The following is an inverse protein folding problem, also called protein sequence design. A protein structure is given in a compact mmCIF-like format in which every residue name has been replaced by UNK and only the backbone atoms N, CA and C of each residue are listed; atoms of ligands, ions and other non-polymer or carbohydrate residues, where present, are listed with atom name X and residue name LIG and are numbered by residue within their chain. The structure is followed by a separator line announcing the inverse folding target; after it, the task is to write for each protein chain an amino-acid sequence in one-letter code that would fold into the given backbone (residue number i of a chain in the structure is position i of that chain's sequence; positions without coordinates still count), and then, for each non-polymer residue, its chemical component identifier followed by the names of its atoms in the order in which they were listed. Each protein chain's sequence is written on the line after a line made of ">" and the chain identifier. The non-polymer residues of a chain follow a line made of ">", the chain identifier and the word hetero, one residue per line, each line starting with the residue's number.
data_IF_562128562142
#
_entry.id   IF_562128562142
#
_cell.length_a   1.000
_cell.length_b   1.000
_cell.length_c   1.000
_cell.angle_alpha   90.00
_cell.angle_beta   90.00
_cell.angle_gamma   90.00
#
_symmetry.space_group_name_H-M   'P 1'
#
loop_
_entity.id
_entity.type
_entity.pdbx_description
1 polymer ?
#
# COMPACT_ATOMS: atom_id res chain seq x y z
N UNK A 1 4.96 -7.93 -15.69
CA UNK A 1 5.13 -7.37 -14.51
C UNK A 1 4.58 -8.54 -13.69
N UNK A 2 5.09 -8.54 -12.22
CA UNK A 2 5.45 -10.18 -11.47
C UNK A 2 4.01 -9.81 -10.26
N UNK A 3 3.22 -10.67 -10.43
CA UNK A 3 1.93 -10.59 -9.38
C UNK A 3 2.55 -10.44 -7.93
N UNK A 4 2.00 -9.33 -6.92
CA UNK A 4 1.93 -9.58 -5.72
C UNK A 4 0.67 -10.68 -5.56
N UNK A 5 0.65 -11.96 -4.70
CA UNK A 5 -0.12 -12.47 -4.51
C UNK A 5 -1.27 -12.24 -3.64
N UNK A 6 -0.95 -11.14 -3.60
CA UNK A 6 -2.10 -10.29 -2.17
C UNK A 6 -2.62 -8.61 -2.29
N UNK A 7 -2.04 -8.21 -3.54
CA UNK A 7 -2.54 -7.04 -3.91
C UNK A 7 -2.79 -6.62 -5.51
N UNK A 8 -4.03 -6.28 -4.96
CA UNK A 8 -4.69 -5.86 -6.33
C UNK A 8 -4.09 -5.02 -7.65
N UNK A 9 -3.33 -4.42 -7.01
CA UNK A 9 -2.59 -2.98 -7.74
C UNK A 9 -2.19 -3.42 -9.27
N UNK A 10 -1.40 -4.73 -9.34
CA UNK A 10 -0.75 -5.00 -10.89
C UNK A 10 -2.41 -5.42 -11.53
N UNK A 11 -2.68 -5.86 -11.30
CA UNK A 11 -3.68 -6.41 -11.80
C UNK A 11 -4.58 -5.61 -12.21
N UNK A 12 -5.30 -4.65 -11.99
CA UNK A 12 -6.22 -3.03 -11.40
C UNK A 12 -5.01 -2.12 -12.92
N UNK A 13 -3.72 -1.98 -12.71
CA UNK A 13 -3.39 -1.41 -13.52
C UNK A 13 -3.16 -2.19 -15.25
N UNK A 14 -2.96 -3.53 -15.02
CA UNK A 14 -3.18 -3.82 -16.71
C UNK A 14 -3.50 -4.22 -16.81
N UNK A 15 -5.05 -4.35 -16.41
CA UNK A 15 -6.51 -4.58 -16.98
C UNK A 15 -6.53 -2.79 -17.26
N UNK A 16 -6.56 -1.81 -16.63
CA UNK A 16 -6.48 -0.39 -17.04
C UNK A 16 -5.98 -0.18 -18.74
N UNK A 17 -4.55 -0.54 -18.43
CA UNK A 17 -3.50 -0.44 -19.61
C UNK A 17 -4.00 -1.37 -21.16
N UNK A 18 -5.10 -2.77 -21.00
CA UNK A 18 -5.34 -3.53 -22.00
C UNK A 18 -6.66 -2.47 -22.09
N UNK A 19 -7.48 -2.06 -21.43
CA UNK A 19 -8.45 -1.04 -21.77
C UNK A 19 -8.13 0.30 -23.28
N UNK A 20 -6.88 0.60 -23.09
CA UNK A 20 -6.10 1.44 -23.30
C UNK A 20 -5.33 0.98 -24.77
N UNK A 21 -5.40 -0.52 -24.80
CA UNK A 21 -5.37 -1.17 -25.91
C UNK A 21 -3.29 -1.51 -26.19
N UNK A 22 -2.92 -1.31 -24.77
CA UNK A 22 -1.72 -2.52 -24.72
C UNK A 22 -2.08 -3.80 -24.24
N UNK A 23 -0.85 -5.02 -24.92
CA UNK A 23 -0.86 -5.93 -24.85
C UNK A 23 0.03 -5.95 -23.68
N UNK A 24 -0.41 -6.33 -22.18
CA UNK A 24 -0.12 -6.60 -20.91
C UNK A 24 -0.22 -8.09 -20.30
N UNK A 25 1.65 -8.37 -20.17
CA UNK A 25 1.27 -9.93 -19.41
C UNK A 25 2.16 -9.46 -18.04
N UNK A 26 1.16 -10.40 -17.42
CA UNK A 26 1.52 -10.35 -15.91
C UNK A 26 2.40 -11.35 -15.53
N UNK A 27 3.86 -11.50 -15.66
CA UNK A 27 4.80 -12.25 -15.22
C UNK A 27 4.67 -12.98 -14.03
N UNK A 28 4.62 -14.20 -13.86
CA UNK A 28 5.12 -15.05 -13.40
C UNK A 28 6.35 -14.51 -12.03
N UNK A 29 6.03 -14.31 -10.80
CA UNK A 29 6.84 -14.64 -9.71
C UNK A 29 7.69 -15.42 -9.70
N UNK A 30 9.64 -15.53 -9.66
CA UNK A 30 10.45 -16.53 -9.75
C UNK A 30 10.21 -17.77 -8.91
N UNK A 31 9.59 -18.91 -9.31
CA UNK A 31 9.52 -19.97 -8.07
C UNK A 31 9.58 -21.12 -9.68
N UNK A 32 10.82 -22.18 -9.13
CA UNK A 32 11.79 -21.81 -8.27
C UNK A 32 12.80 -20.68 -8.76
N UNK A 33 13.38 -20.05 -7.76
CA UNK A 33 14.33 -18.65 -8.10
C UNK A 33 15.33 -19.01 -9.16
N UNK A 34 15.04 -18.82 -10.40
CA UNK A 34 15.93 -19.09 -11.65
C UNK A 34 17.12 -17.73 -11.64
N UNK A 35 18.36 -18.55 -11.93
CA UNK A 35 19.38 -17.64 -12.32
C UNK A 35 19.94 -16.30 -12.89
N UNK A 36 18.75 -16.00 -13.95
CA UNK A 36 18.30 -14.58 -14.44
C UNK A 36 16.55 -14.25 -14.88
N UNK A 37 16.25 -14.21 -13.10
CA UNK A 37 15.13 -14.02 -13.33
C UNK A 37 14.14 -12.97 -14.14
N UNK A 38 14.53 -11.82 -13.99
CA UNK A 38 14.00 -10.87 -15.06
C UNK A 38 13.99 -11.58 -17.12
N UNK A 39 15.51 -11.77 -17.34
CA UNK A 39 15.29 -12.13 -18.25
C UNK A 39 14.91 -13.58 -18.96
N UNK A 40 14.30 -14.43 -17.95
CA UNK A 40 13.41 -15.91 -18.20
C UNK A 40 12.08 -15.31 -18.24
N UNK A 41 11.64 -14.50 -17.22
CA UNK A 41 10.16 -13.63 -17.32
C UNK A 41 10.06 -13.12 -18.65
N UNK A 42 11.25 -11.98 -18.88
CA UNK A 42 10.80 -11.32 -20.20
C UNK A 42 10.74 -12.13 -21.46
N UNK A 43 11.27 -13.23 -21.34
CA UNK A 43 11.37 -14.26 -22.78
C UNK A 43 10.42 -14.88 -22.69
N UNK A 44 9.85 -15.62 -21.20
CA UNK A 44 8.63 -15.91 -21.30
C UNK A 44 6.96 -15.08 -21.96
N UNK A 45 7.41 -13.65 -21.32
CA UNK A 45 6.47 -12.75 -21.81
C UNK A 45 6.59 -12.85 -23.40
N UNK A 46 7.00 -13.40 -24.21
CA UNK A 46 7.14 -12.93 -25.16
C UNK A 46 8.31 -11.99 -26.20
N UNK A 47 9.05 -11.34 -25.24
CA UNK A 47 10.39 -10.27 -25.39
C UNK A 47 9.80 -9.32 -25.30
N UNK A 48 8.91 -8.09 -24.70
CA UNK A 48 8.17 -6.97 -24.75
C UNK A 48 9.11 -6.15 -24.71
N UNK A 49 8.42 -4.41 -25.52
CA UNK A 49 9.31 -3.82 -25.36
C UNK A 49 9.53 -2.94 -24.23
N UNK A 50 8.77 -3.07 -23.31
CA UNK A 50 8.26 -2.54 -21.76
C UNK A 50 8.55 -3.65 -20.92
N UNK A 51 9.65 -3.14 -19.88
CA UNK A 51 9.19 -4.09 -18.64
C UNK A 51 9.08 -3.66 -17.97
N UNK A 52 7.67 -3.52 -16.94
CA UNK A 52 7.60 -2.32 -15.77
C UNK A 52 7.52 -3.03 -14.88
N UNK A 53 8.02 -2.86 -13.47
CA UNK A 53 8.96 -3.30 -12.33
C UNK A 53 7.68 -2.77 -11.21
N UNK A 54 7.95 -3.65 -10.21
CA UNK A 54 7.03 -3.46 -8.74
C UNK A 54 7.88 -4.05 -7.83
N UNK A 55 8.21 -3.85 -6.58
CA UNK A 55 8.32 -4.43 -5.10
C UNK A 55 9.73 -5.53 -5.37
N UNK A 56 10.96 -4.47 -5.55
CA UNK A 56 12.30 -5.07 -5.82
C UNK A 56 12.52 -5.85 -5.17
N UNK A 57 12.16 -6.21 -3.28
CA UNK A 57 12.81 -6.75 -2.37
C UNK A 57 12.65 -8.48 -3.06
N UNK A 58 12.31 -8.69 -3.99
CA UNK A 58 11.49 -10.06 -4.42
C UNK A 58 12.76 -10.34 -5.00
N UNK A 59 13.64 -9.80 -6.01
CA UNK A 59 15.32 -9.63 -6.67
C UNK A 59 15.84 -9.43 -6.33
N UNK A 60 16.11 -9.35 -5.29
CA UNK A 60 17.13 -9.11 -4.32
C UNK A 60 17.41 -10.33 -2.65
N UNK A 61 16.50 -11.28 -2.82
CA UNK A 61 16.64 -12.51 -2.63
C UNK A 61 17.43 -13.42 -3.29
N UNK A 62 18.52 -13.91 -2.40
CA UNK A 62 19.63 -14.78 -2.81
C UNK A 62 18.79 -16.00 -3.29
N UNK A 63 19.54 -16.61 -4.35
CA UNK A 63 19.31 -18.18 -4.53
C UNK A 63 20.16 -19.17 -3.51
N UNK A 64 21.56 -18.23 -3.61
CA UNK A 64 22.55 -19.12 -3.01
C UNK A 64 23.37 -17.80 -2.98
N UNK A 65 23.73 -17.89 -1.59
CA UNK A 65 25.30 -16.38 -1.45
C UNK A 65 24.13 -15.22 -0.77
N UNK A 66 25.37 -14.39 -0.88
CA UNK A 66 24.73 -13.21 -0.75
C UNK A 66 23.14 -11.77 -1.26
N UNK A 67 23.07 -11.31 -0.59
CA UNK A 67 21.87 -10.17 -0.91
C UNK A 67 23.01 -9.62 -2.28
N UNK A 68 24.11 -8.99 -2.02
CA UNK A 68 24.80 -7.90 -3.17
C UNK A 68 24.71 -8.85 -4.43
N UNK A 69 24.82 -10.18 -4.54
CA UNK A 69 25.02 -11.31 -5.91
C UNK A 69 23.73 -10.85 -6.50
N UNK A 70 22.45 -10.80 -5.71
CA UNK A 70 21.35 -10.80 -6.22
C UNK A 70 21.34 -9.46 -7.11
N UNK A 71 21.35 -8.68 -6.19
CA UNK A 71 21.55 -6.93 -6.31
C UNK A 71 22.45 -7.13 -8.09
N UNK A 72 23.29 -6.88 -7.77
CA UNK A 72 24.79 -7.30 -8.70
C UNK A 72 24.28 -8.09 -10.06
N UNK A 73 23.40 -9.13 -10.20
CA UNK A 73 22.59 -9.71 -10.96
C UNK A 73 21.63 -9.33 -11.31
N UNK A 74 20.66 -8.72 -10.71
CA UNK A 74 19.66 -8.03 -11.13
C UNK A 74 20.06 -7.26 -12.36
N UNK A 75 20.80 -6.22 -11.93
CA UNK A 75 21.45 -5.10 -12.33
C UNK A 75 21.97 -4.85 -14.08
N UNK A 76 22.46 -6.37 -13.90
CA UNK A 76 23.17 -6.74 -14.95
C UNK A 76 22.22 -7.44 -15.58
N UNK A 77 21.11 -7.91 -15.33
CA UNK A 77 19.98 -8.41 -16.62
C UNK A 77 19.17 -6.85 -17.01
N UNK A 78 19.04 -5.95 -15.79
CA UNK A 78 18.54 -4.62 -16.75
C UNK A 78 19.42 -4.12 -17.97
N UNK A 79 20.84 -4.03 -17.75
CA UNK A 79 21.64 -3.31 -18.57
C UNK A 79 21.58 -4.24 -20.18
N UNK A 80 21.76 -5.69 -20.09
CA UNK A 80 21.34 -6.34 -21.14
C UNK A 80 20.12 -6.07 -22.07
N UNK A 81 19.13 -5.90 -20.88
CA UNK A 81 17.33 -5.92 -21.50
C UNK A 81 17.28 -4.38 -22.05
N UNK A 82 18.43 -3.28 -21.69
CA UNK A 82 18.25 -2.12 -22.21
C UNK A 82 18.86 -1.90 -23.23
N UNK A 83 20.25 -2.78 -23.42
CA UNK A 83 20.63 -2.57 -24.57
C UNK A 83 20.47 -3.31 -25.76
N UNK A 84 19.43 -4.54 -25.49
CA UNK A 84 18.51 -5.08 -26.41
C UNK A 84 17.02 -4.18 -26.63
N UNK A 85 17.09 -2.52 -26.44
CA UNK A 85 16.14 -2.00 -26.77
C UNK A 85 14.91 -2.13 -26.05
N UNK A 86 15.15 -2.74 -25.05
CA UNK A 86 13.92 -2.86 -23.39
C UNK A 86 14.01 -1.79 -22.48
N UNK A 87 12.53 -1.15 -23.05
CA UNK A 87 12.30 -0.13 -21.66
C UNK A 87 12.20 -0.53 -20.40
N UNK A 88 12.72 0.07 -19.43
CA UNK A 88 12.57 0.15 -18.25
C UNK A 88 11.86 0.97 -17.50
N UNK A 89 11.03 0.56 -16.34
CA UNK A 89 9.70 1.47 -15.83
C UNK A 89 10.01 1.02 -14.71
N UNK A 90 10.19 1.60 -13.65
CA UNK A 90 9.50 1.02 -12.11
C UNK A 90 8.86 1.88 -11.36
N UNK A 91 7.65 1.18 -10.59
CA UNK A 91 6.57 2.20 -9.25
C UNK A 91 7.48 1.92 -8.38
N UNK A 92 7.61 2.71 -7.95
CA UNK A 92 8.52 2.79 -5.91
C UNK A 92 7.05 2.71 -4.94
N UNK A 93 7.41 1.74 -4.73
CA UNK A 93 6.28 1.36 -3.25
C UNK A 93 6.13 1.19 -2.04
N UNK A 94 7.99 1.53 -2.07
CA UNK A 94 8.95 1.56 -0.39
C UNK A 94 10.04 1.99 -0.87
N UNK A 95 10.35 2.84 -0.10
CA UNK A 95 11.80 3.57 0.04
C UNK A 95 12.76 2.28 0.16
N UNK A 96 12.71 1.64 1.08
CA UNK A 96 13.33 0.35 1.61
C UNK A 96 12.61 -0.78 2.64
N UNK A 97 13.39 -1.75 2.86
CA UNK A 97 12.75 -2.27 3.77
C UNK A 97 12.87 -2.27 5.17
N UNK A 98 11.39 -2.36 6.10
CA UNK A 98 11.41 -1.89 7.27
C UNK A 98 12.49 -2.18 7.96
N UNK A 99 13.44 -3.16 7.82
CA UNK A 99 14.06 -3.56 9.18
C UNK A 99 14.94 -2.97 8.97
N UNK A 100 15.19 -2.30 7.97
CA UNK A 100 16.55 -1.57 8.13
C UNK A 100 18.05 -2.09 7.94
N UNK A 101 17.93 -3.44 7.90
CA UNK A 101 19.46 -4.62 8.32
C UNK A 101 20.08 -4.30 7.23
N UNK A 102 19.92 -3.92 5.40
CA UNK A 102 20.90 -3.54 4.35
C UNK A 102 20.77 -2.53 4.16
N UNK A 103 20.35 -1.90 4.77
CA UNK A 103 20.07 0.10 4.23
C UNK A 103 21.47 0.35 3.27
N UNK A 104 22.10 0.13 3.34
CA UNK A 104 23.05 0.99 2.61
C UNK A 104 23.62 -0.02 0.98
N UNK A 105 23.34 -0.98 0.62
CA UNK A 105 23.13 -2.04 0.01
C UNK A 105 21.79 -1.65 -0.83
N UNK A 106 20.67 -1.23 -0.09
CA UNK A 106 19.52 -1.42 -0.86
C UNK A 106 19.63 -0.11 -1.80
N UNK A 107 20.18 1.22 -0.76
CA UNK A 107 20.03 2.60 -1.08
C UNK A 107 21.23 2.75 -2.67
N UNK A 108 22.20 1.78 -2.40
CA UNK A 108 23.21 1.91 -3.97
C UNK A 108 22.38 1.12 -4.83
N UNK A 109 21.51 0.30 -4.83
CA UNK A 109 21.15 -0.85 -5.50
C UNK A 109 20.01 0.36 -6.20
N UNK A 110 18.84 0.79 -5.36
CA UNK A 110 17.93 2.20 -5.63
C UNK A 110 18.05 2.76 -6.69
N UNK A 111 19.25 3.29 -5.90
CA UNK A 111 20.37 4.76 -7.10
C UNK A 111 20.49 4.30 -8.58
N UNK A 112 21.15 2.39 -8.81
CA UNK A 112 21.69 2.38 -9.53
C UNK A 112 20.33 2.30 -10.84
N UNK A 113 19.28 1.20 -10.00
CA UNK A 113 18.09 1.19 -10.36
C UNK A 113 17.27 2.20 -11.45
N UNK A 114 17.39 3.81 -10.55
CA UNK A 114 17.14 4.64 -11.06
C UNK A 114 17.64 5.31 -12.38
N UNK A 115 18.80 4.66 -12.24
CA UNK A 115 19.89 5.62 -13.26
C UNK A 115 19.48 4.43 -14.44
N UNK A 116 19.39 3.06 -14.31
CA UNK A 116 18.49 2.27 -15.43
C UNK A 116 17.25 2.30 -16.06
N UNK A 117 16.46 3.07 -15.07
CA UNK A 117 14.95 3.11 -15.43
C UNK A 117 15.02 4.24 -16.70
N UNK A 118 13.91 4.06 -17.23
CA UNK A 118 13.73 5.13 -18.48
C UNK A 118 12.71 6.45 -17.88
N UNK A 119 11.30 5.42 -16.80
CA UNK A 119 10.92 6.46 -15.79
C UNK A 119 10.31 5.38 -14.32
N UNK A 120 10.41 6.23 -13.38
CA UNK A 120 10.37 5.94 -12.09
C UNK A 120 8.91 6.51 -11.71
N UNK A 121 7.90 5.89 -11.36
CA UNK A 121 6.31 6.11 -11.18
C UNK A 121 6.55 6.22 -9.01
N UNK A 122 6.24 7.62 -8.77
CA UNK A 122 6.06 8.14 -7.25
C UNK A 122 4.66 7.91 -7.44
N UNK A 123 4.24 7.78 -6.57
CA UNK A 123 2.53 7.51 -6.01
C UNK A 123 1.95 9.46 -5.86
N UNK A 124 2.82 9.98 -5.20
CA UNK A 124 3.06 11.42 -4.77
C UNK A 124 4.71 12.30 -4.76
N UNK A 125 4.14 13.62 -5.20
CA UNK A 125 4.99 14.45 -4.90
C UNK A 125 6.32 13.84 -3.23
N UNK A 126 5.37 14.38 -2.60
CA UNK A 126 6.34 13.49 -1.01
C UNK A 126 7.10 12.47 -1.24
N UNK A 127 6.50 11.25 -1.86
CA UNK A 127 7.32 10.34 -2.43
C UNK A 127 8.43 10.22 -3.22
N UNK A 128 8.47 11.15 -4.23
CA UNK A 128 9.50 11.70 -5.20
C UNK A 128 10.05 12.45 -4.53
N UNK A 129 10.49 13.39 -3.48
CA UNK A 129 11.18 14.06 -2.85
C UNK A 129 11.79 12.85 -2.24
N UNK A 130 11.00 12.34 -1.14
CA UNK A 130 12.01 10.87 -0.40
C UNK A 130 12.91 9.84 -1.49
N UNK A 131 12.34 9.76 -2.76
CA UNK A 131 13.47 8.90 -3.02
C UNK A 131 14.63 10.00 -3.66
N UNK A 132 14.45 11.09 -4.03
CA UNK A 132 15.83 11.58 -4.24
C UNK A 132 16.85 11.71 -2.92
N UNK A 133 16.22 12.08 -1.78
CA UNK A 133 17.03 12.19 -0.65
C UNK A 133 17.47 10.83 -0.57
N UNK A 134 16.88 10.18 0.18
CA UNK A 134 16.81 8.72 0.63
C UNK A 134 18.24 7.85 -0.54
N UNK A 135 17.95 8.39 -1.93
CA UNK A 135 18.65 7.41 -2.46
C UNK A 135 20.12 8.18 -3.00
N UNK A 136 20.47 9.48 -2.51
CA UNK A 136 20.55 10.83 -2.90
C UNK A 136 21.23 10.97 -4.41
N UNK A 137 20.30 10.99 -4.86
CA UNK A 137 19.45 10.98 -6.56
C UNK A 137 20.75 12.31 -7.27
N UNK A 138 21.55 12.26 -8.30
CA UNK A 138 21.90 13.56 -8.86
C UNK A 138 21.01 13.88 -9.49
N UNK A 139 21.09 15.77 -9.66
CA UNK A 139 19.74 16.19 -10.25
C UNK A 139 19.73 15.59 -11.84
N UNK A 140 20.05 15.32 -12.72
CA UNK A 140 20.44 14.47 -14.25
C UNK A 140 19.22 13.51 -14.03
N UNK A 141 19.35 12.62 -12.81
CA UNK A 141 18.05 11.54 -13.05
C UNK A 141 16.89 12.22 -12.63
N UNK A 142 16.03 13.28 -11.87
CA UNK A 142 15.37 13.58 -11.47
C UNK A 142 14.03 14.08 -12.02
N UNK A 143 14.60 14.08 -13.39
CA UNK A 143 13.49 14.32 -14.22
C UNK A 143 12.59 12.55 -14.79
N UNK A 144 13.57 11.52 -14.61
CA UNK A 144 13.03 10.30 -14.39
C UNK A 144 11.56 9.82 -13.47
N UNK A 145 11.96 10.85 -12.39
CA UNK A 145 10.89 10.14 -11.38
C UNK A 145 9.46 11.07 -11.61
N UNK A 146 8.58 10.46 -12.10
CA UNK A 146 7.06 10.82 -12.49
C UNK A 146 6.19 10.42 -11.18
N UNK A 147 5.19 11.48 -11.55
CA UNK A 147 4.20 11.19 -10.30
C UNK A 147 3.60 10.83 -10.85
N UNK A 148 2.33 9.32 -10.23
CA UNK A 148 1.28 8.82 -11.19
C UNK A 148 0.94 8.37 -9.80
N UNK A 149 -0.57 9.13 -9.43
CA UNK A 149 -1.43 8.30 -8.20
C UNK A 149 -1.58 6.94 -8.39
N UNK A 150 -1.75 6.32 -6.58
CA UNK A 150 -2.33 5.06 -6.84
C UNK A 150 -3.95 5.15 -7.15
N UNK A 151 -3.92 4.44 -7.79
CA UNK A 151 -5.83 3.85 -8.23
C UNK A 151 -6.18 3.73 -7.27
N UNK A 152 -7.71 3.51 -7.25
CA UNK A 152 -8.72 2.90 -6.14
C UNK A 152 -9.12 1.56 -6.45
N UNK A 153 -9.53 0.79 -5.49
CA UNK A 153 -10.12 -0.50 -5.53
C UNK A 153 -11.54 -0.46 -5.91
N UNK A 154 -12.24 0.12 -7.06
CA UNK A 154 -13.51 0.13 -7.33
C UNK A 154 -14.13 -1.23 -8.14
N UNK A 155 -14.86 -1.95 -7.98
CA UNK A 155 -15.14 -2.78 -8.57
C UNK A 155 -14.18 -3.98 -8.47
N UNK A 156 -13.06 -4.11 -8.08
CA UNK A 156 -12.29 -5.20 -7.38
C UNK A 156 -12.95 -6.23 -6.21
N UNK A 157 -13.17 -5.73 -4.67
CA UNK A 157 -14.12 -6.12 -3.82
C UNK A 157 -15.34 -6.51 -4.62
N UNK A 158 -16.04 -7.41 -3.54
CA UNK A 158 -17.32 -7.02 -3.27
C UNK A 158 -18.23 -6.21 -2.57
N UNK A 159 -19.39 -5.40 -3.08
CA UNK A 159 -19.39 -4.04 -2.24
C UNK A 159 -21.23 -4.30 -2.77
N UNK A 160 -21.61 -5.27 -2.19
CA UNK A 160 -23.29 -5.85 -2.17
C UNK A 160 -23.52 -5.62 -0.80
N UNK A 161 -23.19 -5.63 0.03
CA UNK A 161 -23.91 -6.00 1.69
C UNK A 161 -24.39 -4.15 2.06
N UNK A 162 -25.16 -3.92 2.74
CA UNK A 162 -25.28 -2.88 3.57
C UNK A 162 -24.83 -2.74 4.94
N UNK A 163 -24.63 -1.62 5.34
CA UNK A 163 -24.07 -1.36 6.39
C UNK A 163 -24.84 -1.99 7.35
N UNK A 164 -25.92 -2.41 7.88
CA UNK A 164 -26.83 -2.71 8.87
C UNK A 164 -26.00 -4.43 9.03
N UNK A 165 -26.50 -4.85 7.80
CA UNK A 165 -25.99 -6.73 7.98
C UNK A 165 -24.50 -6.85 8.37
N UNK A 166 -23.54 -5.58 7.80
CA UNK A 166 -22.47 -5.76 7.91
C UNK A 166 -22.34 -6.07 9.32
N UNK A 167 -22.78 -4.99 10.25
CA UNK A 167 -22.80 -4.50 11.53
C UNK A 167 -23.29 -5.61 12.42
N UNK A 168 -24.31 -6.46 11.92
CA UNK A 168 -25.01 -7.38 12.43
C UNK A 168 -24.19 -8.85 12.24
N UNK A 169 -23.26 -8.94 11.01
CA UNK A 169 -22.80 -9.83 10.72
C UNK A 169 -21.05 -9.89 11.58
N UNK A 170 -20.98 -8.66 12.06
CA UNK A 170 -19.80 -8.29 13.18
C UNK A 170 -20.25 -8.38 14.66
N UNK A 171 -21.47 -8.64 15.37
CA UNK A 171 -22.59 -8.83 16.44
C UNK A 171 -22.18 -7.55 16.85
N UNK A 172 -22.86 -6.14 16.08
CA UNK A 172 -22.85 -5.28 16.76
C UNK A 172 -23.85 -4.48 16.97
N UNK A 173 -24.02 -3.32 18.00
CA UNK A 173 -25.45 -2.60 17.76
C UNK A 173 -25.29 -1.88 16.65
N UNK A 174 -26.44 -1.55 16.97
CA UNK A 174 -26.83 0.14 16.21
C UNK A 174 -26.36 1.37 17.62
N UNK A 175 -26.04 2.70 17.20
CA UNK A 175 -25.73 3.41 18.10
C UNK A 175 -23.65 3.04 18.60
N UNK A 176 -23.31 1.73 18.15
CA UNK A 176 -21.83 1.86 18.56
C UNK A 176 -21.05 2.43 17.04
N UNK A 177 -19.92 3.17 18.19
CA UNK A 177 -19.09 3.48 16.83
C UNK A 177 -17.76 2.73 16.85
N UNK A 178 -17.59 2.34 15.67
CA UNK A 178 -16.89 1.15 14.96
C UNK A 178 -15.78 1.90 14.40
N UNK A 179 -14.63 1.83 14.97
CA UNK A 179 -13.39 1.74 14.19
C UNK A 179 -12.36 0.60 13.89
N UNK A 180 -11.85 0.71 12.23
CA UNK A 180 -11.42 -0.56 11.83
C UNK A 180 -9.72 -0.75 11.54
N UNK A 181 -9.26 -1.34 12.36
CA UNK A 181 -7.50 -1.35 11.33
C UNK A 181 -7.88 -2.68 10.63
N UNK A 182 -7.38 -2.40 9.06
CA UNK A 182 -7.65 -3.68 8.23
C UNK A 182 -6.22 -3.45 7.87
N UNK A 183 -5.62 -4.77 7.42
CA UNK A 183 -4.41 -5.31 6.45
C UNK A 183 -3.32 -6.07 7.49
N UNK A 184 -2.46 -6.27 7.04
CA UNK A 184 -1.27 -6.79 7.76
C UNK A 184 -1.14 -6.09 8.92
N UNK A 185 -1.04 -7.11 10.30
CA UNK A 185 -0.34 -6.28 11.42
C UNK A 185 0.87 -6.58 11.49
N UNK A 186 1.92 -5.33 11.45
CA UNK A 186 2.85 -5.51 11.41
C UNK A 186 3.74 -4.26 12.78
N UNK A 187 4.62 -4.24 13.23
CA UNK A 187 5.57 -2.74 13.99
C UNK A 187 4.76 -1.88 13.66
N UNK A 188 5.29 -1.73 12.57
CA UNK A 188 5.13 -0.54 12.11
C UNK A 188 4.61 0.41 11.40
N UNK A 189 3.52 -0.55 11.08
CA UNK A 189 1.50 -0.23 11.32
C UNK A 189 0.86 0.54 12.63
N UNK A 190 1.43 0.42 14.04
CA UNK A 190 1.48 1.08 14.95
C UNK A 190 0.16 0.43 15.80
N UNK A 191 -0.39 -1.12 15.35
CA UNK A 191 -1.38 -1.57 15.73
C UNK A 191 -1.24 -1.69 17.73
N UNK A 192 -0.22 -2.26 18.19
CA UNK A 192 -0.05 -2.10 19.84
C UNK A 192 0.01 -0.38 20.27
N UNK A 193 0.33 0.73 19.60
CA UNK A 193 0.14 1.94 19.61
C UNK A 193 -1.75 1.97 20.15
N UNK A 194 -2.28 1.82 18.70
CA UNK A 194 -3.48 2.12 19.07
C UNK A 194 -4.47 1.08 19.96
N UNK A 195 -4.02 -0.01 20.35
CA UNK A 195 -4.59 -0.77 21.29
C UNK A 195 -4.45 -0.18 22.85
N UNK A 196 -3.48 0.55 23.21
CA UNK A 196 -3.63 1.05 24.02
C UNK A 196 -3.62 2.40 24.39
N UNK A 197 -3.45 3.45 23.23
CA UNK A 197 -4.23 4.26 23.38
C UNK A 197 -6.10 4.22 23.29
N UNK A 198 -6.77 3.28 22.23
CA UNK A 198 -7.86 2.90 22.31
C UNK A 198 -8.45 2.58 23.70
N UNK A 199 -7.41 1.50 24.38
CA UNK A 199 -8.08 1.22 26.17
C UNK A 199 -8.11 2.21 27.49
N UNK A 200 -7.11 3.13 26.63
CA UNK A 200 -7.45 4.25 27.91
C UNK A 200 -8.69 5.30 26.91
N UNK A 201 -9.07 4.98 26.41
CA UNK A 201 -10.27 6.10 25.56
C UNK A 201 -11.84 6.05 26.41
N UNK A 202 -12.34 6.98 27.28
CA UNK A 202 -13.54 6.86 27.76
C UNK A 202 -14.51 7.12 26.66
N UNK A 203 -14.68 6.22 26.14
CA UNK A 203 -15.72 6.07 25.16
C UNK A 203 -16.23 4.13 24.82
N UNK A 204 -17.21 4.45 26.14
CA UNK A 204 -17.86 3.02 26.20
C UNK A 204 -18.90 2.44 24.88
N UNK A 205 -19.16 3.42 23.95
CA UNK A 205 -19.99 3.33 22.55
C UNK A 205 -18.94 2.78 21.68
N UNK A 206 -18.31 3.03 22.06
CA UNK A 206 -16.45 2.67 20.86
C UNK A 206 -16.28 1.03 20.29
N UNK A 207 -16.10 0.76 19.43
CA UNK A 207 -15.51 -0.63 19.06
C UNK A 207 -14.52 -0.60 18.05
N UNK A 208 -13.32 -1.37 18.67
CA UNK A 208 -12.08 -1.70 17.77
C UNK A 208 -12.01 -2.90 17.42
N UNK A 209 -12.01 -2.80 15.83
CA UNK A 209 -11.79 -3.81 15.06
C UNK A 209 -10.32 -4.23 14.71
N UNK A 210 -9.79 -5.26 14.52
CA UNK A 210 -8.31 -5.44 14.49
C UNK A 210 -8.58 -6.76 13.43
N UNK A 211 -8.26 -6.30 12.06
CA UNK A 211 -8.55 -7.36 11.04
C UNK A 211 -7.33 -7.32 9.84
N UNK A 212 -6.76 -8.68 10.08
CA UNK A 212 -5.70 -9.54 9.27
C UNK A 212 -4.58 -9.72 9.78
N UNK A 213 -3.86 -10.26 9.14
CA UNK A 213 -2.65 -11.51 9.25
C UNK A 213 -1.58 -10.90 10.09
N UNK A 214 -1.31 -10.71 10.94
CA UNK A 214 0.20 -10.71 11.88
C UNK A 214 1.72 -11.38 11.52
N UNK A 215 2.34 -10.38 11.30
CA UNK A 215 3.54 -11.55 10.83
C UNK A 215 4.27 -11.56 11.62
N UNK A 216 4.40 -11.65 13.01
CA UNK A 216 4.77 -12.19 14.17
C UNK A 216 3.90 -13.32 15.22
N UNK A 217 4.32 -13.99 15.83
CA UNK A 217 3.78 -14.91 16.80
C UNK A 217 3.47 -14.09 17.81
N UNK A 218 4.33 -13.00 18.31
CA UNK A 218 4.09 -12.26 19.71
C UNK A 218 3.22 -10.98 19.16
N UNK A 219 3.87 -10.37 17.88
CA UNK A 219 2.30 -9.38 17.60
C UNK A 219 0.77 -10.00 18.08
N UNK A 220 0.62 -11.22 16.82
CA UNK A 220 -0.86 -11.79 17.33
C UNK A 220 -1.21 -11.98 18.84
N UNK A 221 -0.08 -12.29 19.84
CA UNK A 221 -0.55 -12.69 21.16
C UNK A 221 -0.59 -11.12 21.89
N UNK A 222 -0.14 -9.94 21.47
CA UNK A 222 -0.19 -9.06 22.01
C UNK A 222 -1.80 -8.46 21.59
N UNK A 223 -2.47 -8.52 20.20
CA UNK A 223 -3.85 -8.60 20.02
C UNK A 223 -4.42 -8.95 20.82
N UNK A 224 -4.05 -10.00 20.73
CA UNK A 224 -5.46 -11.56 21.64
C UNK A 224 -5.51 -10.55 23.04
N UNK A 225 -4.43 -10.77 23.63
CA UNK A 225 -4.55 -10.27 24.64
C UNK A 225 -5.31 -8.73 25.22
N UNK A 226 -5.19 -7.81 24.73
CA UNK A 226 -5.82 -6.56 24.03
C UNK A 226 -7.07 -7.16 24.33
N UNK A 227 -8.01 -7.76 23.16
CA UNK A 227 -9.05 -7.77 23.09
C UNK A 227 -10.34 -8.51 23.81
N UNK A 228 -8.56 -9.87 25.21
CA UNK A 228 -9.55 -10.60 26.19
C UNK A 228 -9.31 -9.33 27.13
N UNK A 229 -9.04 -8.19 27.23
CA UNK A 229 -8.87 -7.08 28.43
C UNK A 229 -9.82 -6.48 28.47
N UNK A 230 -10.35 -5.98 27.30
CA UNK A 230 -11.02 -4.93 26.88
C UNK A 230 -12.23 -5.39 25.86
N UNK A 231 -13.13 -5.49 25.79
CA UNK A 231 -14.58 -5.90 25.72
C UNK A 231 -15.05 -5.02 24.20
N UNK A 232 -14.53 -3.65 24.04
CA UNK A 232 -14.94 -3.00 23.02
C UNK A 232 -13.61 -3.61 22.13
N UNK A 233 -12.68 -4.52 22.11
CA UNK A 233 -11.91 -4.31 21.04
C UNK A 233 -12.14 -5.81 20.58
N UNK A 234 -12.44 -6.32 19.19
CA UNK A 234 -12.46 -7.10 18.56
C UNK A 234 -11.08 -7.39 17.63
N UNK A 235 -11.04 -8.81 16.94
CA UNK A 235 -10.04 -9.25 16.70
C UNK A 235 -10.33 -10.15 15.55
N UNK A 236 -9.84 -10.12 13.99
CA UNK A 236 -10.35 -11.27 13.25
C UNK A 236 -8.50 -11.67 12.52
N UNK A 237 -7.72 -12.41 13.46
CA UNK A 237 -6.09 -12.53 12.67
C UNK A 237 -6.24 -13.66 11.78
N UNK A 238 -5.88 -13.30 10.79
CA UNK A 238 -5.71 -13.98 9.65
C UNK A 238 -5.69 -13.25 8.12
N UNK A 239 -5.76 -14.42 6.97
CA UNK A 239 -6.28 -13.76 6.04
C UNK A 239 -7.67 -13.34 6.15
N UNK A 240 -7.85 -12.13 5.21
CA UNK A 240 -9.09 -11.72 5.18
C UNK A 240 -9.56 -12.13 4.16
N UNK A 241 -10.53 -13.20 3.95
CA UNK A 241 -10.86 -13.21 2.01
C UNK A 241 -11.23 -12.20 1.26
N UNK A 242 -11.43 -12.06 0.35
CA UNK A 242 -11.74 -10.87 -0.68
C UNK A 242 -13.27 -10.37 -0.64
N UNK A 243 -14.60 -11.92 -0.98
CA UNK A 243 -15.02 -11.45 -0.60
C UNK A 243 -15.86 -10.71 1.18
N UNK A 244 -14.86 -11.06 1.90
CA UNK A 244 -15.41 -10.42 3.43
C UNK A 244 -14.78 -9.60 3.38
N UNK A 245 -13.86 -8.84 2.56
CA UNK A 245 -13.52 -7.17 3.10
C UNK A 245 -14.56 -6.58 3.22
N UNK A 246 -15.70 -6.64 2.51
CA UNK A 246 -16.94 -5.65 2.33
C UNK A 246 -17.52 -5.65 4.12
N UNK A 247 -17.28 -6.71 4.44
CA UNK A 247 -18.28 -6.63 6.11
C UNK A 247 -17.43 -6.16 7.14
N UNK A 248 -16.14 -6.24 7.09
CA UNK A 248 -15.53 -5.27 7.94
C UNK A 248 -15.45 -3.76 7.51
N UNK A 249 -15.18 -3.65 5.93
CA UNK A 249 -15.11 -2.13 5.85
C UNK A 249 -17.13 -1.74 5.46
N UNK A 250 -17.98 -1.76 5.46
CA UNK A 250 -19.30 -1.30 5.77
C UNK A 250 -19.69 -1.42 6.78
N UNK A 251 -19.06 -2.56 7.99
CA UNK A 251 -19.70 -2.50 9.90
C UNK A 251 -19.10 -1.20 9.97
N UNK A 252 -17.85 -0.88 9.48
CA UNK A 252 -16.89 0.49 10.22
C UNK A 252 -17.38 1.67 10.31
N UNK A 253 -17.52 2.89 10.88
CA UNK A 253 -17.35 4.25 10.90
C UNK A 253 -15.95 5.38 10.47
N UNK A 254 -14.81 4.25 10.44
CA UNK A 254 -13.63 4.85 9.96
C UNK A 254 -12.70 4.21 10.18
N UNK A 255 -11.65 3.90 9.14
CA UNK A 255 -10.65 3.15 9.28
C UNK A 255 -9.29 3.83 10.37
N UNK A 256 -8.55 3.16 10.69
CA UNK A 256 -7.16 4.10 11.30
C UNK A 256 -5.99 2.70 10.89
N UNK A 257 -5.70 3.81 10.50
CA UNK A 257 -3.94 3.47 10.21
C UNK A 257 -2.81 4.35 10.63
N UNK A 258 -2.59 3.80 12.06
CA UNK A 258 -1.62 4.65 12.93
C UNK A 258 -0.17 4.25 12.68
N UNK A 259 -0.01 4.42 11.27
CA UNK A 259 1.32 4.00 10.89
C UNK A 259 2.41 4.84 11.60
N UNK A 260 3.95 4.30 12.05
CA UNK A 260 4.93 4.44 12.06
C UNK A 260 5.67 4.78 10.56
N UNK A 261 5.79 4.25 10.09
CA UNK A 261 6.65 4.43 8.62
C UNK A 261 5.77 3.77 7.63
N UNK A 262 5.64 4.82 6.66
CA UNK A 262 4.53 4.49 5.10
C UNK A 262 4.90 5.61 4.39
N UNK A 263 5.58 4.92 3.12
CA UNK A 263 5.58 5.61 1.58
C UNK A 263 3.84 5.41 1.28
N UNK A 264 3.30 4.68 0.64
CA UNK A 264 2.12 4.77 0.12
C UNK A 264 0.93 3.12 1.24
N UNK A 265 -0.35 3.31 1.14
CA UNK A 265 -1.30 2.85 1.79
C UNK A 265 -2.06 2.60 0.61
N UNK A 266 -2.24 1.40 0.11
CA UNK A 266 -3.19 0.63 -0.47
C UNK A 266 -4.69 0.68 0.59
N UNK A 267 -4.54 0.47 2.06
CA UNK A 267 -5.44 0.10 3.01
C UNK A 267 -6.04 1.39 3.00
N UNK A 268 -5.36 2.61 2.90
CA UNK A 268 -6.13 3.82 2.85
C UNK A 268 -7.08 4.37 1.51
N UNK A 269 -6.43 3.89 0.69
CA UNK A 269 -7.11 4.09 -0.95
C UNK A 269 -8.46 3.11 -0.81
N UNK A 270 -8.45 1.63 -0.12
CA UNK A 270 -9.30 0.70 0.18
C UNK A 270 -10.74 1.44 1.33
N UNK A 271 -10.11 1.97 2.01
CA UNK A 271 -11.14 2.58 3.07
C UNK A 271 -11.74 3.43 2.20
N UNK A 272 -11.32 4.28 1.46
CA UNK A 272 -11.87 5.70 0.54
C UNK A 272 -12.78 5.33 0.27
N UNK A 273 -12.33 4.05 -1.20
CA UNK A 273 -13.13 3.10 -1.89
C UNK A 273 -14.38 3.43 -1.43
N UNK A 274 -14.43 2.35 -0.45
CA UNK A 274 -15.60 2.28 0.57
C UNK A 274 -16.80 2.92 0.95
N UNK A 275 -15.96 4.40 0.92
CA UNK A 275 -16.75 5.70 1.53
C UNK A 275 -16.26 5.76 3.12
N UNK A 276 -15.04 4.93 3.43
CA UNK A 276 -14.55 5.11 4.95
C UNK A 276 -13.83 6.27 4.99
N UNK A 277 -14.30 7.21 6.32
CA UNK A 277 -12.70 8.48 6.77
C UNK A 277 -11.44 7.42 7.25
N UNK A 278 -10.08 8.22 6.68
CA UNK A 278 -9.37 7.58 7.26
C UNK A 278 -8.48 8.47 8.49
N UNK A 279 -8.40 7.63 9.54
CA UNK A 279 -7.46 8.14 10.60
C UNK A 279 -6.32 8.07 10.49
N UNK A 280 -5.49 9.23 10.16
CA UNK A 280 -3.76 8.01 10.12
C UNK A 280 -3.19 9.79 10.21
N UNK A 281 -1.50 9.40 10.19
CA UNK A 281 -0.38 10.69 10.56
C UNK A 281 -0.29 11.43 9.60
N UNK A 282 0.40 12.28 9.37
CA UNK A 282 0.65 13.19 8.49
C UNK A 282 1.94 12.39 7.93
N UNK A 283 2.38 11.33 7.39
CA UNK A 283 3.68 10.97 6.73
C UNK A 283 3.31 10.58 5.40
N UNK A 284 4.51 10.37 4.80
CA UNK A 284 4.91 9.65 3.17
C UNK A 284 3.58 10.24 2.31
N UNK A 285 3.32 9.65 1.70
CA UNK A 285 1.86 9.81 0.81
C UNK A 285 0.80 10.47 1.44
N UNK A 286 0.88 9.79 3.02
CA UNK A 286 -0.88 10.23 2.63
C UNK A 286 -1.84 11.46 2.56
N UNK A 287 -1.06 12.40 3.34
CA UNK A 287 -1.59 14.06 2.90
C UNK A 287 -2.00 14.26 1.85
N UNK A 288 -1.07 13.73 0.98
CA UNK A 288 -1.54 13.63 -0.41
C UNK A 288 -2.67 12.77 -1.43
N UNK A 289 -2.23 11.76 -1.02
CA UNK A 289 -3.12 10.65 -1.70
C UNK A 289 -4.94 10.72 -0.93
N UNK A 290 -4.74 11.05 0.32
CA UNK A 290 -5.81 10.92 0.95
C UNK A 290 -6.47 12.61 0.80
N UNK A 291 -5.78 13.61 0.77
CA UNK A 291 -6.25 15.02 1.11
C UNK A 291 -7.01 15.22 2.09
N UNK A 292 -7.65 16.33 2.18
CA UNK A 292 -8.30 17.13 3.44
C UNK A 292 -9.34 16.68 3.98
N UNK A 293 -10.09 16.55 3.05
CA UNK A 293 -11.77 16.68 3.14
C UNK A 293 -12.49 15.33 3.58
N UNK A 294 -12.04 14.03 3.58
CA UNK A 294 -12.53 12.98 3.80
C UNK A 294 -11.45 12.11 4.98
N UNK A 295 -10.77 12.98 6.13
CA UNK A 295 -9.74 12.13 6.37
C UNK A 295 -9.66 13.55 7.79
N UNK A 296 -8.94 12.96 9.26
CA UNK A 296 -8.68 13.24 10.39
C UNK A 296 -6.77 12.87 10.34
N UNK A 297 -6.17 13.54 9.95
CA UNK A 297 -4.86 13.39 9.62
C UNK A 297 -3.85 14.09 10.93
N UNK A 298 -3.08 13.37 12.15
CA UNK A 298 -2.48 13.74 12.67
C UNK A 298 -1.33 14.08 12.58
N UNK A 299 -0.27 14.71 13.57
CA UNK A 299 1.01 14.81 13.58
C UNK A 299 1.94 13.69 14.44
N UNK A 300 2.73 13.15 13.53
CA UNK A 300 3.10 11.67 13.76
C UNK A 300 4.37 11.65 14.87
N UNK A 301 4.80 13.02 15.28
CA UNK A 301 5.67 13.55 16.45
C UNK A 301 5.00 13.77 17.85
N UNK A 302 3.68 13.99 17.88
CA UNK A 302 2.93 14.28 18.64
C UNK A 302 2.61 12.84 19.69
N UNK A 303 3.05 12.29 20.62
CA UNK A 303 2.53 11.00 21.19
C UNK A 303 1.17 11.30 21.61
N UNK A 304 0.62 12.51 21.75
CA UNK A 304 -1.22 12.58 22.16
C UNK A 304 -1.64 12.11 20.74
N UNK A 305 -1.09 13.14 20.00
CA UNK A 305 -1.85 13.24 18.35
C UNK A 305 -3.36 12.26 17.88
N UNK A 306 -2.87 10.96 18.15
CA UNK A 306 -3.59 9.62 17.89
C UNK A 306 -4.69 9.76 18.81
N UNK A 307 -4.52 9.89 20.25
CA UNK A 307 -5.89 9.98 21.20
C UNK A 307 -6.34 10.71 20.60
N UNK A 308 -6.22 12.09 20.32
CA UNK A 308 -6.94 13.45 20.17
C UNK A 308 -7.80 13.44 18.74
N UNK A 309 -6.89 12.64 17.94
CA UNK A 309 -7.63 12.08 16.38
C UNK A 309 -8.76 11.37 17.12
N UNK A 310 -8.19 9.98 18.10
CA UNK A 310 -9.69 9.70 18.17
C UNK A 310 -10.58 10.03 19.04
N UNK A 311 -10.27 10.99 19.76
CA UNK A 311 -11.45 11.91 20.28
C UNK A 311 -12.35 12.39 19.32
N UNK A 312 -11.52 13.36 18.54
CA UNK A 312 -12.14 13.98 17.05
C UNK A 312 -13.31 13.28 16.71
N UNK A 313 -12.84 11.98 15.91
CA UNK A 313 -13.47 11.09 15.54
C UNK A 313 -14.95 10.33 16.23
N UNK A 314 -14.94 10.49 17.75
CA UNK A 314 -15.94 10.51 18.44
C UNK A 314 -17.34 11.64 18.52
N UNK A 315 -16.70 12.86 18.22
CA UNK A 315 -17.39 13.83 18.01
C UNK A 315 -17.88 14.34 16.33
N UNK A 316 -17.33 13.95 15.47
CA UNK A 316 -17.70 14.64 14.02
C UNK A 316 -18.49 13.44 13.52
N UNK A 317 -19.13 14.06 12.09
CA UNK A 317 -20.25 13.38 11.21
C UNK A 317 -18.96 12.74 10.52
N UNK A 318 -18.85 11.31 10.85
CA UNK A 318 -18.10 10.33 10.04
C UNK A 318 -18.54 10.32 8.51
N UNK A 319 -20.13 10.28 8.68
CA UNK A 319 -20.85 9.83 7.55
C UNK A 319 -20.55 10.77 6.62
N UNK A 320 -20.27 12.43 6.78
CA UNK A 320 -20.21 13.20 5.82
C UNK A 320 -18.49 13.41 5.30
N UNK A 321 -17.70 12.79 6.68
CA UNK A 321 -16.41 12.84 5.77
C UNK A 321 -16.48 11.22 5.10
N UNK A 322 -16.96 10.49 5.33
CA UNK A 322 -16.45 9.35 4.52
C UNK A 322 -17.50 9.95 2.97
N UNK A 323 -18.17 10.42 2.84
CA UNK A 323 -19.00 10.95 1.08
C UNK A 323 -17.99 11.44 0.65
N UNK A 324 -16.93 12.73 1.46
CA UNK A 324 -15.86 13.11 0.63
C UNK A 324 -14.47 12.19 0.35
N UNK A 325 -14.58 11.18 1.45
CA UNK A 325 -13.74 10.00 1.23
C UNK A 325 -13.63 9.11 -0.39
N UNK A 326 -15.28 9.26 -0.43
CA UNK A 326 -15.66 8.12 -1.40
C UNK A 326 -15.39 8.87 -2.86
N UNK A 327 -15.49 10.48 -2.30
CA UNK A 327 -15.56 11.36 -3.93
C UNK A 327 -14.34 11.76 -4.34
N UNK A 328 -13.47 11.49 -3.35
CA UNK A 328 -11.44 12.21 -3.48
C UNK A 328 -11.40 10.24 -4.47
N UNK A 329 -11.57 9.29 -3.56
CA UNK A 329 -11.20 7.78 -4.07
C UNK A 329 -11.93 7.68 -5.70
N UNK A 330 -13.20 8.45 -5.99
CA UNK A 330 -13.46 8.43 -7.02
C UNK A 330 -12.57 9.07 -8.35
N UNK A 331 -11.77 9.99 -7.76
CA UNK A 331 -10.85 11.26 -9.11
C UNK A 331 -9.73 10.09 -9.29
N UNK A 332 -9.10 8.47 -8.40
CA UNK A 332 -8.34 8.43 -8.64
C UNK A 332 -8.53 7.23 -9.27
N UNK A 333 -9.55 7.02 -10.40
CA UNK A 333 -9.88 5.95 -11.40
C UNK A 333 -8.60 5.45 -12.67
N UNK A 334 -8.76 4.49 -12.03
CA UNK A 334 -7.79 3.67 -12.84
C UNK A 334 -7.34 4.13 -14.49
N UNK A 335 -7.94 4.27 -15.65
CA UNK A 335 -8.05 4.95 -16.82
C UNK A 335 -7.28 5.84 -17.04
N UNK A 336 -7.73 7.12 -16.65
CA UNK A 336 -6.04 7.97 -16.69
C UNK A 336 -4.79 8.04 -15.85
N UNK A 337 -4.81 7.30 -15.17
CA UNK A 337 -3.76 6.09 -14.25
C UNK A 337 -2.43 5.66 -15.49
N UNK A 338 -3.46 5.17 -15.97
CA UNK A 338 -2.93 3.78 -17.22
C UNK A 338 -2.84 4.87 -18.32
N UNK A 339 -3.02 5.40 -18.83
CA UNK A 339 -3.02 6.50 -19.93
C UNK A 339 -1.54 7.10 -19.46
N UNK A 340 -1.89 8.09 -18.42
CA UNK A 340 -0.55 8.53 -18.09
C UNK A 340 1.00 7.50 -17.92
N UNK A 341 0.49 6.27 -17.36
CA UNK A 341 1.44 5.39 -17.10
C UNK A 341 1.68 4.29 -18.55
N UNK A 342 0.94 4.47 -19.59
CA UNK A 342 1.23 4.46 -21.38
C UNK A 342 2.47 5.40 -21.75
N UNK A 343 2.03 7.00 -21.86
CA UNK A 343 2.69 7.82 -22.35
C UNK A 343 4.36 7.60 -21.75
N UNK A 344 4.52 6.86 -20.21
CA UNK A 344 5.31 7.07 -19.83
C UNK A 344 6.36 5.64 -20.31
N UNK A 345 5.34 4.50 -21.27
CA UNK A 345 6.31 3.43 -22.49
C UNK A 345 6.64 4.05 -23.18
N UNK A 346 5.94 5.17 -24.01
CA UNK A 346 6.65 5.35 -25.22
C UNK A 346 7.58 6.75 -25.60
N UNK A 347 7.58 7.44 -24.56
CA UNK A 347 8.45 8.79 -24.31
C UNK A 347 9.60 8.33 -24.33
N UNK A 348 9.82 9.55 -25.41
CA UNK A 348 11.53 9.38 -26.07
C UNK A 348 12.32 9.82 -24.84
#
# INVERSE_FOLDING_TARGET
>A
MVPAQSNPYQTLLADALRDEGLTVTLGEGPTPRPVAPLMIAWLRAGMPRVVHLHWMHRYLEPLLGHRSWAARRTLLELRVLRRLGVRVVWTLHNIGEHDGRHKSLETAFHRQLVALSDAVICHCEAARQMAIDAYDLPASTHDRLRVVPHGNYAGWYADTLGRDAARAALGMTNGERAFLFIGQVRGYKGVEELLSVFAALDAPDARLIVAGRPNKKQTRINVEAAAARDARISCALGIIPDDRMQVYLRGADAVILPYRDVLTSGSAILAMTFGQPVIAPAIGCLPESLGSEGTILYAADDPNALADALRTALTVDLAALGERAAAHAARLAWGPIARTTAELYTAK
#
